data_IF_599952199126
#
_entry.id   IF_599952199126
#
_cell.length_a   1.000
_cell.length_b   1.000
_cell.length_c   1.000
_cell.angle_alpha   90.00
_cell.angle_beta   90.00
_cell.angle_gamma   90.00
#
_symmetry.space_group_name_H-M   'P 1'
#
loop_
_entity.id
_entity.type
_entity.pdbx_description
1 polymer ?
#
# COMPACT_ATOMS: atom_id res chain seq x y z
N UNK A 1 10.81 -3.33 -19.86
CA UNK A 1 10.24 -3.60 -18.89
C UNK A 1 8.33 -3.60 -19.48
N UNK A 2 7.42 -4.25 -19.42
CA UNK A 2 6.64 -4.76 -19.58
C UNK A 2 5.32 -4.74 -18.81
N UNK A 3 4.17 -3.80 -19.55
CA UNK A 3 3.06 -3.86 -18.62
C UNK A 3 2.16 -4.89 -18.97
N UNK A 4 1.18 -5.62 -18.06
CA UNK A 4 0.21 -6.31 -18.74
C UNK A 4 -0.83 -6.08 -17.68
N UNK A 5 -1.74 -6.55 -18.77
CA UNK A 5 -3.48 -6.89 -17.92
C UNK A 5 -4.33 -5.42 -18.50
N UNK A 6 -5.46 -5.12 -18.48
CA UNK A 6 -6.48 -4.22 -18.46
C UNK A 6 -6.21 -3.06 -18.10
N UNK A 7 -6.27 -2.67 -17.03
CA UNK A 7 -6.23 -1.85 -16.08
C UNK A 7 -4.52 -1.39 -15.93
N UNK A 8 -3.63 -1.64 -16.70
CA UNK A 8 -2.13 -1.52 -15.77
C UNK A 8 -2.00 0.38 -16.26
N UNK A 9 -2.10 0.44 -17.62
CA UNK A 9 -2.59 2.14 -18.03
C UNK A 9 -3.37 3.08 -17.16
N UNK A 10 -4.53 2.61 -16.19
CA UNK A 10 -5.09 3.06 -15.83
C UNK A 10 -4.77 3.77 -13.82
N UNK A 11 -3.94 2.76 -14.05
CA UNK A 11 -3.13 2.69 -12.66
C UNK A 11 -1.88 3.84 -13.16
N UNK A 12 -1.07 3.73 -13.74
CA UNK A 12 0.09 3.91 -13.96
C UNK A 12 -0.42 5.49 -14.17
N UNK A 13 -1.78 6.18 -14.81
CA UNK A 13 -2.24 7.33 -14.94
C UNK A 13 -2.68 7.94 -13.66
N UNK A 14 -3.02 6.74 -12.43
CA UNK A 14 -3.51 7.46 -11.09
C UNK A 14 -2.41 7.85 -11.01
N UNK A 15 -1.26 7.33 -10.51
CA UNK A 15 0.02 7.52 -9.80
C UNK A 15 0.42 9.07 -10.68
N UNK A 16 0.72 9.23 -11.87
CA UNK A 16 0.87 10.33 -12.23
C UNK A 16 -0.26 11.73 -12.20
N UNK A 17 -1.24 11.85 -11.87
CA UNK A 17 -2.55 12.25 -11.20
C UNK A 17 -2.34 12.66 -9.96
N UNK A 18 -1.57 11.87 -9.26
CA UNK A 18 -1.54 11.66 -7.97
C UNK A 18 0.01 13.42 -7.20
N UNK A 19 0.95 13.01 -8.57
CA UNK A 19 1.68 13.92 -8.28
C UNK A 19 2.03 14.94 -9.34
N UNK A 20 0.57 15.41 -10.11
CA UNK A 20 0.19 16.40 -10.56
C UNK A 20 -0.92 17.26 -9.53
N UNK A 21 -0.95 16.72 -8.43
CA UNK A 21 -1.58 17.60 -7.57
C UNK A 21 -1.10 17.35 -6.25
N UNK A 22 -0.07 18.22 -6.11
CA UNK A 22 0.92 17.79 -5.01
C UNK A 22 0.39 17.88 -3.37
N UNK A 23 -0.41 18.91 -3.09
CA UNK A 23 -1.53 19.27 -2.32
C UNK A 23 -2.06 18.03 -1.17
N UNK A 24 -2.56 17.07 -2.32
CA UNK A 24 -3.41 16.18 -1.93
C UNK A 24 -2.50 14.99 -1.25
N UNK A 25 -1.32 15.08 -1.77
CA UNK A 25 -0.10 13.70 -1.14
C UNK A 25 0.40 13.90 0.45
N UNK A 26 0.19 14.64 1.26
CA UNK A 26 0.16 14.72 2.54
C UNK A 26 -0.90 14.34 3.53
N UNK A 27 -1.61 14.42 3.27
CA UNK A 27 -3.01 13.68 3.52
C UNK A 27 -2.84 12.11 3.06
N UNK A 28 -3.06 11.97 1.80
CA UNK A 28 -3.33 10.74 1.53
C UNK A 28 -1.97 9.46 2.10
N UNK A 29 -0.63 10.50 2.29
CA UNK A 29 0.47 9.63 2.72
C UNK A 29 0.83 9.49 4.04
N UNK A 30 -0.05 10.28 5.01
CA UNK A 30 0.11 10.43 6.34
C UNK A 30 -0.53 8.99 7.29
N UNK A 31 -1.42 8.36 6.89
CA UNK A 31 -1.30 6.66 7.27
C UNK A 31 -0.30 5.45 7.25
N UNK A 32 -0.15 6.06 5.91
CA UNK A 32 1.44 5.26 5.74
C UNK A 32 2.30 5.13 6.57
N UNK A 33 2.61 6.35 7.17
CA UNK A 33 3.68 6.89 7.92
C UNK A 33 3.10 6.41 9.39
N UNK A 34 2.22 6.78 10.01
CA UNK A 34 1.37 6.50 11.39
C UNK A 34 1.31 5.00 11.75
N UNK A 35 0.88 4.24 11.10
CA UNK A 35 0.84 2.80 11.39
C UNK A 35 1.60 2.06 10.65
N UNK A 36 2.71 2.34 10.74
CA UNK A 36 4.03 1.30 10.01
C UNK A 36 4.13 0.14 11.07
N UNK A 37 4.03 -0.13 12.02
CA UNK A 37 3.38 -1.48 12.96
C UNK A 37 2.78 -2.47 12.63
N UNK A 38 1.89 -1.92 11.94
CA UNK A 38 0.17 -3.04 12.07
C UNK A 38 0.93 -4.28 10.90
N UNK A 39 0.54 -5.00 11.72
CA UNK A 39 0.61 -6.18 10.49
C UNK A 39 -0.60 -6.17 9.43
N UNK A 40 -1.04 -5.20 9.04
CA UNK A 40 -2.07 -4.75 7.72
C UNK A 40 -1.07 -5.38 6.55
N UNK A 41 -1.39 -6.30 5.54
CA UNK A 41 -0.41 -6.82 4.72
C UNK A 41 -0.11 -5.84 3.30
N UNK A 42 -1.17 -4.80 3.44
CA UNK A 42 -0.61 -3.44 2.40
C UNK A 42 0.18 -2.69 2.67
N UNK A 43 0.73 -2.79 3.98
CA UNK A 43 1.43 -1.81 4.40
C UNK A 43 3.09 -2.52 4.62
N UNK A 44 3.10 -3.28 3.53
CA UNK A 44 4.24 -4.26 3.57
C UNK A 44 4.34 -3.96 1.91
N UNK A 45 3.86 -3.60 0.97
CA UNK A 45 3.56 -3.54 0.06
C UNK A 45 4.71 -2.15 -0.78
N UNK A 46 5.02 -1.96 -2.07
CA UNK A 46 5.59 -1.08 -2.33
C UNK A 46 5.02 0.55 -2.43
N UNK A 47 5.64 1.63 -2.34
CA UNK A 47 5.53 2.62 -2.05
C UNK A 47 3.95 3.25 -3.19
N UNK A 48 4.28 2.90 -4.06
CA UNK A 48 3.28 3.35 -5.20
C UNK A 48 2.19 2.58 -4.92
N UNK A 49 1.85 1.05 -4.34
CA UNK A 49 0.67 0.69 -4.15
C UNK A 49 0.32 0.75 -2.71
N UNK A 50 0.73 1.58 -1.92
CA UNK A 50 0.53 1.65 -0.63
C UNK A 50 -0.40 3.48 -0.93
N UNK A 51 0.42 4.25 -1.59
CA UNK A 51 -0.60 5.58 -2.20
C UNK A 51 -1.45 5.48 -3.11
N UNK A 52 -1.56 4.33 -3.95
CA UNK A 52 -3.00 3.40 -4.82
C UNK A 52 -4.21 3.52 -3.95
N UNK A 53 -3.67 2.64 -2.67
CA UNK A 53 -4.79 2.40 -1.37
C UNK A 53 -5.11 4.04 -0.98
N UNK A 54 -4.13 4.60 -0.71
CA UNK A 54 -4.49 5.77 0.54
C UNK A 54 -5.18 6.96 -0.41
N UNK A 55 -5.05 6.68 -1.81
CA UNK A 55 -5.80 7.72 -2.67
C UNK A 55 -7.18 7.30 -2.77
N UNK A 56 -7.85 5.78 -2.37
CA UNK A 56 -8.93 5.27 -2.60
C UNK A 56 -9.98 6.01 -1.20
N UNK A 57 -8.65 6.09 -0.28
CA UNK A 57 -9.23 6.44 1.37
C UNK A 57 -9.88 5.62 2.35
N UNK A 58 -9.06 4.63 1.89
CA UNK A 58 -8.52 3.68 2.99
C UNK A 58 -7.07 2.90 3.49
N UNK A 59 -7.12 2.31 5.01
CA UNK A 59 -6.13 1.92 5.43
C UNK A 59 -5.44 0.45 5.63
N UNK A 60 -6.69 -0.23 4.71
CA UNK A 60 -6.59 -1.57 4.87
C UNK A 60 -7.04 -2.44 3.48
N UNK A 61 -6.61 -2.76 2.60
CA UNK A 61 -6.81 -3.20 1.33
C UNK A 61 -5.51 -4.47 1.32
N UNK A 62 -7.03 -5.68 0.68
CA UNK A 62 -6.15 -7.00 0.26
C UNK A 62 -7.22 -7.95 -1.07
N UNK A 63 -6.86 -8.80 -0.88
CA UNK A 63 -6.98 -9.59 -2.50
C UNK A 63 -7.92 -10.42 -1.61
N UNK A 64 -9.35 -11.01 -2.42
CA UNK A 64 -9.89 -11.85 -2.21
C UNK A 64 -9.75 -13.12 -1.03
N UNK A 65 -8.43 -13.81 -1.75
CA UNK A 65 -7.97 -14.34 -1.15
C UNK A 65 -7.35 -14.21 0.46
N UNK A 66 -7.08 -13.29 0.69
CA UNK A 66 -6.57 -12.82 2.01
C UNK A 66 -7.66 -12.13 2.79
N UNK A 67 -8.90 -11.79 2.43
CA UNK A 67 -9.98 -11.17 3.02
C UNK A 67 -11.19 -12.99 3.29
N UNK A 68 -10.79 -13.37 2.63
CA UNK A 68 -11.42 -14.95 3.32
C UNK A 68 -10.75 -15.54 4.32
N UNK A 69 -9.08 -15.71 4.15
CA UNK A 69 -8.32 -15.89 5.20
C UNK A 69 -8.18 -15.11 6.90
N UNK A 70 -8.65 -13.93 6.49
CA UNK A 70 -9.39 -13.11 7.67
C UNK A 70 -10.65 -13.02 8.23
N UNK A 71 -11.15 -14.10 7.60
CA UNK A 71 -13.11 -14.30 8.04
C UNK A 71 -13.65 -13.44 7.50
N UNK A 72 -13.10 -12.20 6.72
CA UNK A 72 -13.94 -11.56 5.65
C UNK A 72 -14.38 -11.53 4.41
N UNK A 73 -15.38 -11.54 3.96
CA UNK A 73 -16.27 -11.65 2.82
C UNK A 73 -16.12 -9.87 1.86
N UNK A 74 -15.75 -9.80 0.40
CA UNK A 74 -15.70 -8.94 -0.52
C UNK A 74 -17.58 -8.79 -0.82
N UNK A 75 -18.30 -7.67 -0.31
CA UNK A 75 -19.57 -7.35 -0.57
C UNK A 75 -19.70 -7.36 -2.37
N UNK A 76 -21.06 -8.26 -2.41
CA UNK A 76 -21.00 -7.92 -4.17
C UNK A 76 -21.44 -6.73 -4.46
N UNK A 77 -20.75 -6.55 -5.68
CA UNK A 77 -20.87 -4.65 -6.21
C UNK A 77 -19.56 -4.51 -5.70
N UNK A 78 -18.57 -4.41 -5.16
CA UNK A 78 -17.79 -3.45 -4.76
C UNK A 78 -16.96 -3.13 -5.70
N UNK A 79 -16.39 -2.17 -5.84
CA UNK A 79 -15.25 -1.56 -6.93
C UNK A 79 -13.73 -2.24 -6.63
N UNK A 80 -13.13 -2.53 -7.24
CA UNK A 80 -11.59 -3.37 -6.93
C UNK A 80 -10.87 -1.96 -6.75
N UNK A 81 -9.42 -1.63 -6.28
CA UNK A 81 -8.25 -0.99 -6.41
C UNK A 81 -7.73 -1.18 -7.00
N UNK A 82 -7.28 -1.30 -8.53
CA UNK A 82 -6.01 -1.84 -9.34
C UNK A 82 -4.46 -1.81 -8.69
N UNK A 83 -4.00 -1.84 -8.31
CA UNK A 83 -2.81 -2.16 -7.91
C UNK A 83 -1.55 -2.89 -8.60
N UNK A 84 -0.33 -2.60 -8.52
CA UNK A 84 0.77 -3.02 -9.62
C UNK A 84 1.58 -4.32 -9.06
N UNK A 85 1.31 -5.55 -9.58
CA UNK A 85 2.27 -6.67 -8.51
C UNK A 85 3.89 -6.94 -9.80
N UNK A 86 4.44 -7.39 -9.39
CA UNK A 86 5.56 -7.33 -10.15
C UNK A 86 5.48 -8.59 -11.08
N UNK A 87 6.00 -9.11 -11.93
CA UNK A 87 5.94 -10.51 -12.74
C UNK A 87 7.23 -11.22 -12.91
N UNK A 88 7.36 -12.12 -11.71
CA UNK A 88 8.68 -12.21 -11.70
C UNK A 88 9.26 -13.71 -12.51
N UNK A 89 10.29 -13.72 -12.58
CA UNK A 89 10.70 -15.50 -12.94
C UNK A 89 11.98 -15.56 -12.83
N UNK A 90 12.38 -16.92 -12.33
CA UNK A 90 13.80 -17.62 -12.05
C UNK A 90 14.60 -17.99 -12.83
N UNK A 91 15.72 -17.43 -12.95
CA UNK A 91 16.46 -17.89 -13.44
C UNK A 91 17.78 -18.16 -12.66
N UNK A 92 18.27 -19.07 -14.07
CA UNK A 92 19.92 -19.79 -13.23
C UNK A 92 20.70 -19.07 -13.88
N UNK A 93 21.60 -18.35 -13.32
CA UNK A 93 22.98 -18.29 -13.83
C UNK A 93 23.95 -19.11 -13.15
N UNK A 94 25.49 -19.04 -13.65
CA UNK A 94 26.74 -19.68 -13.23
C UNK A 94 27.85 -18.57 -12.26
N UNK A 95 27.77 -18.76 -11.32
CA UNK A 95 28.33 -17.92 -11.04
C UNK A 95 30.07 -18.01 -11.81
N UNK A 96 31.07 -17.13 -11.38
CA UNK A 96 32.72 -17.32 -11.85
C UNK A 96 33.33 -18.20 -10.81
N UNK A 97 32.47 -18.98 -10.40
CA UNK A 97 33.50 -19.99 -9.95
C UNK A 97 32.41 -21.45 -10.11
N UNK A 98 31.71 -21.43 -11.29
CA UNK A 98 30.73 -22.31 -11.99
C UNK A 98 29.74 -23.04 -11.27
N UNK A 99 28.99 -22.16 -9.79
CA UNK A 99 28.03 -22.70 -9.09
C UNK A 99 26.81 -22.02 -9.99
N UNK A 100 25.69 -22.76 -9.71
CA UNK A 100 24.31 -22.48 -10.17
C UNK A 100 24.05 -21.36 -9.09
N UNK A 101 23.44 -20.56 -9.53
CA UNK A 101 22.46 -19.48 -8.40
C UNK A 101 21.34 -19.04 -9.16
N UNK A 102 20.31 -19.41 -8.43
CA UNK A 102 18.83 -18.80 -8.68
C UNK A 102 18.89 -17.80 -8.28
N UNK A 103 18.78 -16.72 -9.29
CA UNK A 103 17.79 -15.50 -8.81
C UNK A 103 16.53 -15.47 -9.28
N UNK A 104 15.87 -14.62 -8.86
CA UNK A 104 14.54 -13.96 -9.71
C UNK A 104 14.99 -12.40 -9.71
N UNK A 105 14.26 -12.25 -11.22
CA UNK A 105 14.51 -10.98 -12.18
C UNK A 105 13.07 -10.56 -12.37
N UNK A 106 12.66 -9.00 -12.36
CA UNK A 106 11.38 -8.86 -12.75
C UNK A 106 11.01 -8.17 -13.97
N UNK A 107 10.79 -9.15 -14.94
CA UNK A 107 10.61 -8.81 -16.07
C UNK A 107 9.32 -7.85 -16.55
N UNK A 108 8.36 -7.29 -15.82
CA UNK A 108 7.04 -6.34 -16.05
C UNK A 108 6.18 -6.36 -14.87
N UNK A 109 4.91 -5.97 -14.52
CA UNK A 109 4.25 -5.75 -13.82
C UNK A 109 3.11 -5.88 -13.87
N UNK A 110 2.07 -6.80 -13.74
CA UNK A 110 0.49 -6.47 -13.99
C UNK A 110 -0.68 -6.21 -12.88
N UNK A 111 -1.77 -5.70 -13.07
CA UNK A 111 -2.40 -4.73 -12.31
C UNK A 111 -3.30 -6.17 -11.72
N UNK A 112 -3.72 -6.20 -10.11
CA UNK A 112 -4.34 -6.72 -9.16
C UNK A 112 -5.53 -5.85 -8.59
N UNK A 113 -6.12 -6.78 -9.04
CA UNK A 113 -7.49 -6.30 -7.74
C UNK A 113 -7.37 -7.11 -6.40
N UNK A 114 -7.33 -5.36 -5.58
CA UNK A 114 -7.54 -5.43 -3.87
C UNK A 114 -9.09 -4.56 -3.84
N UNK A 115 -9.71 -5.24 -2.50
CA UNK A 115 -10.54 -4.49 -1.97
C UNK A 115 -10.51 -4.00 -0.41
N UNK A 116 -10.91 -2.73 0.00
CA UNK A 116 -10.93 -2.13 0.57
C UNK A 116 -11.54 -2.87 1.64
N UNK A 117 -11.22 -2.51 3.35
CA UNK A 117 -12.09 -2.51 4.31
C UNK A 117 -13.43 -2.73 4.26
N UNK A 118 -13.86 -1.40 4.21
CA UNK A 118 -15.02 -1.03 4.33
C UNK A 118 -16.30 -1.77 3.28
N UNK A 119 -15.41 -2.35 1.91
CA UNK A 119 -16.42 -2.82 1.35
C UNK A 119 -16.28 -4.71 1.64
N UNK A 120 -15.98 -4.78 2.81
CA UNK A 120 -16.24 -6.39 3.42
C UNK A 120 -16.72 -6.32 4.74
N UNK A 121 -17.43 -7.28 4.62
CA UNK A 121 -17.90 -8.08 5.84
C UNK A 121 -17.78 -8.97 6.27
N UNK A 122 -18.10 -9.22 7.85
CA UNK A 122 -17.76 -10.83 8.24
C UNK A 122 -16.82 -10.02 9.80
N UNK A 123 -15.73 -11.08 10.26
CA UNK A 123 -15.40 -10.85 11.43
C UNK A 123 -14.49 -9.82 11.78
N UNK A 124 -14.23 -9.37 13.39
CA UNK A 124 -13.65 -8.07 13.00
C UNK A 124 -12.19 -8.20 13.07
N UNK A 125 -11.61 -7.56 12.89
CA UNK A 125 -10.23 -7.50 12.45
C UNK A 125 -9.82 -7.34 13.91
N UNK A 126 -8.40 -8.01 14.58
CA UNK A 126 -7.78 -7.12 15.89
C UNK A 126 -7.39 -5.79 15.53
N UNK A 127 -7.92 -4.75 16.78
CA UNK A 127 -7.59 -3.46 16.47
C UNK A 127 -6.12 -3.45 16.77
N UNK A 128 -5.57 -2.78 15.69
CA UNK A 128 -3.98 -2.31 15.77
C UNK A 128 -3.87 -1.54 17.17
N UNK A 129 -2.75 -1.47 17.89
CA UNK A 129 -2.70 -0.94 18.79
C UNK A 129 -2.92 0.70 18.25
N UNK A 130 -4.00 1.31 19.04
CA UNK A 130 -4.00 2.53 18.56
C UNK A 130 -2.85 3.89 19.21
N UNK A 131 -1.79 3.37 19.22
CA UNK A 131 -0.44 4.22 19.89
C UNK A 131 -0.76 5.34 19.45
N UNK A 132 -1.14 5.70 18.17
CA UNK A 132 -1.45 6.94 17.77
C UNK A 132 -2.13 8.25 18.29
N UNK A 133 -3.34 7.98 19.18
CA UNK A 133 -3.70 8.48 19.91
C UNK A 133 -2.26 9.41 21.27
N UNK A 134 -1.43 8.14 21.29
CA UNK A 134 -0.68 8.38 22.77
C UNK A 134 0.45 9.15 21.86
N UNK A 135 0.98 8.85 20.59
CA UNK A 135 2.18 9.29 19.79
C UNK A 135 1.63 10.59 19.27
N UNK A 136 0.29 10.97 19.14
CA UNK A 136 -0.07 12.54 18.76
C UNK A 136 -0.36 13.47 19.97
N UNK A 137 -0.04 12.88 21.24
CA UNK A 137 -0.20 13.74 22.35
C UNK A 137 1.44 14.07 22.79
N UNK A 138 2.42 13.00 22.35
CA UNK A 138 3.64 12.87 22.83
C UNK A 138 4.43 13.89 21.62
N UNK A 139 4.07 13.75 20.28
CA UNK A 139 4.96 14.99 19.57
C UNK A 139 4.77 16.18 20.48
N UNK A 140 6.42 16.71 20.84
CA UNK A 140 6.46 18.17 21.29
C UNK A 140 6.26 19.45 19.59
N UNK A 141 5.22 19.19 18.92
CA UNK A 141 5.11 20.01 17.96
C UNK A 141 4.60 21.83 18.77
N UNK A 142 4.16 21.75 19.83
CA UNK A 142 3.98 23.01 20.28
C UNK A 142 4.90 23.94 20.87
N UNK A 143 6.10 22.57 21.11
CA UNK A 143 7.60 23.23 21.26
C UNK A 143 8.51 23.47 20.43
N UNK A 144 8.49 22.75 19.22
CA UNK A 144 8.60 22.73 17.76
C UNK A 144 8.40 24.36 17.23
N UNK A 145 6.78 24.11 17.06
CA UNK A 145 6.10 25.16 16.46
C UNK A 145 6.42 26.84 17.60
N UNK A 146 6.59 26.91 18.67
CA UNK A 146 7.37 28.05 19.34
C UNK A 146 8.67 28.70 19.38
N UNK A 147 9.51 27.25 19.34
CA UNK A 147 10.93 27.57 18.92
C UNK A 147 10.87 27.80 17.27
N UNK A 148 10.02 28.15 16.74
CA UNK A 148 10.13 28.16 14.93
C UNK A 148 9.21 29.62 15.01
N UNK A 149 8.64 30.43 15.66
CA UNK A 149 8.42 31.64 15.45
C UNK A 149 6.97 31.16 15.25
N UNK A 150 6.09 30.32 15.08
CA UNK A 150 4.91 29.83 14.68
C UNK A 150 3.83 29.62 15.39
N UNK A 151 3.17 30.74 15.09
CA UNK A 151 2.15 30.82 16.51
C UNK A 151 0.58 30.15 15.55
N UNK A 152 0.31 29.14 16.56
CA UNK A 152 -0.78 28.57 16.13
C UNK A 152 -2.21 29.15 16.67
#
# INVERSE_FOLDING_TARGET
MKFFGKHTDEVAQRIVDAFRHPERLPVALAPMFIHREDDVPCRKWSWHNQLLVALCGTVDARGIKQWNKAGRKVKKGSGAIWILAPCVKKVTDEDHHGRERERQIIYGFRSVPVFAIEDTEGDALPEGDDHYDSWVKELPLTEVAAAWGISS
#
